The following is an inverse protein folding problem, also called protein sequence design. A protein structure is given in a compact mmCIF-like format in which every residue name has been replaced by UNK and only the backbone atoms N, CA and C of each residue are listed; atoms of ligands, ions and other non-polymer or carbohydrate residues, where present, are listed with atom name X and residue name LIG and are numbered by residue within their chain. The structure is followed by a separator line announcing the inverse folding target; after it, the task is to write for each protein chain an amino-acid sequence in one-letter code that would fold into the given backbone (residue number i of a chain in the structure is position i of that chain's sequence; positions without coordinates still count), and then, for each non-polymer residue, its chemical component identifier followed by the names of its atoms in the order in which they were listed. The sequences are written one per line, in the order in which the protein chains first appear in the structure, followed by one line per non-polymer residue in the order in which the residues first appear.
data_IF_419205008360
#
_entry.id   IF_419205008360
#
_cell.length_a   1.000
_cell.length_b   1.000
_cell.length_c   1.000
_cell.angle_alpha   90.00
_cell.angle_beta   90.00
_cell.angle_gamma   90.00
#
_symmetry.space_group_name_H-M   'P 1'
#
loop_
_entity.id
_entity.type
_entity.pdbx_description
1 polymer ?
#
# COMPACT_ATOMS: atom_id res chain seq x y z
N UNK A 1 18.61 -10.21 -10.45
CA UNK A 1 18.39 -9.02 -9.07
C UNK A 1 16.58 -9.36 -9.24
N UNK A 2 16.27 -9.56 -8.58
CA UNK A 2 14.14 -9.88 -8.84
C UNK A 2 14.30 -8.44 -7.61
N UNK A 3 12.92 -7.64 -8.49
CA UNK A 3 12.44 -6.72 -7.43
C UNK A 3 10.86 -6.97 -7.43
N UNK A 4 10.01 -6.74 -6.09
CA UNK A 4 8.28 -6.67 -6.34
C UNK A 4 7.99 -5.26 -7.01
N UNK A 5 6.96 -5.49 -7.37
CA UNK A 5 6.18 -4.49 -8.44
C UNK A 5 4.79 -4.83 -8.45
N UNK A 6 3.84 -4.41 -7.76
CA UNK A 6 2.40 -4.19 -8.26
C UNK A 6 1.84 -4.62 -9.45
N UNK A 7 1.38 -5.30 -9.98
CA UNK A 7 0.67 -5.12 -11.19
C UNK A 7 -0.65 -4.27 -11.19
N UNK A 8 -0.84 -3.36 -12.00
CA UNK A 8 -1.52 -1.69 -12.03
C UNK A 8 -2.61 -2.69 -12.90
N UNK A 9 -2.24 -3.35 -13.92
CA UNK A 9 -3.60 -3.89 -14.85
C UNK A 9 -2.64 -4.60 -15.46
N UNK A 10 -3.91 -5.67 -16.05
CA UNK A 10 -3.79 -6.57 -17.32
C UNK A 10 -4.89 -6.87 -18.19
N UNK A 11 -3.96 -6.85 -19.30
CA UNK A 11 -5.21 -7.34 -20.40
C UNK A 11 -4.99 -8.76 -21.19
N UNK A 12 -6.01 -9.59 -20.52
CA UNK A 12 -5.94 -10.90 -21.45
C UNK A 12 -6.03 -11.13 -22.82
N UNK A 13 -7.09 -10.36 -23.27
CA UNK A 13 -6.98 -10.11 -24.22
C UNK A 13 -5.94 -9.71 -25.68
N UNK A 14 -5.42 -8.72 -25.18
CA UNK A 14 -4.17 -8.35 -25.84
C UNK A 14 -2.96 -8.83 -25.55
N UNK A 15 -2.99 -9.67 -24.40
CA UNK A 15 -1.24 -10.18 -24.08
C UNK A 15 -0.68 -9.11 -23.11
N UNK A 16 -1.54 -7.93 -22.44
CA UNK A 16 -0.51 -6.43 -22.10
C UNK A 16 -0.89 -6.81 -20.57
N UNK A 17 0.37 -6.03 -19.79
CA UNK A 17 0.70 -6.17 -18.50
C UNK A 17 1.21 -4.27 -18.16
N UNK A 18 0.89 -3.70 -17.23
CA UNK A 18 0.93 -2.51 -17.27
C UNK A 18 1.08 -2.76 -15.08
N UNK A 19 2.66 -1.89 -15.48
CA UNK A 19 3.45 -1.51 -13.88
C UNK A 19 3.85 -0.09 -14.15
N UNK A 20 3.53 0.04 -12.59
CA UNK A 20 3.95 1.53 -12.68
C UNK A 20 5.31 1.54 -11.73
N UNK A 21 5.94 2.63 -12.33
CA UNK A 21 7.73 3.14 -11.43
C UNK A 21 7.60 3.95 -10.83
N UNK A 22 8.25 4.08 -9.42
CA UNK A 22 8.15 5.04 -8.72
C UNK A 22 9.73 5.55 -9.24
N UNK A 23 9.80 6.72 -9.52
CA UNK A 23 11.09 7.54 -9.84
C UNK A 23 11.58 8.43 -9.15
N UNK A 24 12.41 7.81 -8.37
CA UNK A 24 13.37 8.64 -7.05
C UNK A 24 15.05 9.01 -7.20
N UNK A 25 15.39 9.29 -8.52
CA UNK A 25 16.73 9.74 -8.53
C UNK A 25 17.39 8.59 -9.60
N UNK A 26 18.49 8.40 -9.63
CA UNK A 26 19.30 7.10 -10.33
C UNK A 26 19.65 5.95 -9.42
N UNK A 27 18.91 6.41 -7.99
CA UNK A 27 19.40 5.19 -7.08
C UNK A 27 18.88 4.29 -7.43
N UNK A 28 18.98 2.54 -7.12
CA UNK A 28 18.58 1.07 -7.22
C UNK A 28 18.69 1.23 -8.72
N UNK A 29 17.87 -0.15 -9.14
CA UNK A 29 17.90 -0.40 -10.48
C UNK A 29 16.76 -0.39 -11.12
N UNK A 30 15.36 -0.57 -10.89
CA UNK A 30 14.16 -0.68 -11.91
C UNK A 30 13.65 0.54 -12.11
N UNK A 31 14.06 1.84 -10.99
CA UNK A 31 13.83 3.34 -11.58
C UNK A 31 14.57 3.43 -12.62
N UNK A 32 15.68 3.55 -12.45
CA UNK A 32 16.46 4.00 -13.67
C UNK A 32 16.33 3.13 -14.93
N UNK A 33 16.26 2.04 -14.87
CA UNK A 33 15.45 1.52 -16.29
C UNK A 33 14.47 1.92 -16.55
N UNK A 34 13.55 1.82 -15.80
CA UNK A 34 12.21 2.21 -16.34
C UNK A 34 12.40 3.79 -17.23
N UNK A 35 13.12 4.39 -16.33
CA UNK A 35 13.53 6.29 -17.01
C UNK A 35 13.85 5.60 -18.23
N UNK A 36 14.97 5.28 -18.34
CA UNK A 36 15.43 4.55 -20.11
C UNK A 36 14.59 3.75 -21.18
N UNK A 37 13.39 2.92 -20.85
CA UNK A 37 13.21 2.07 -21.38
C UNK A 37 12.49 2.43 -22.20
N UNK A 38 13.08 1.78 -23.65
CA UNK A 38 11.72 1.83 -24.93
C UNK A 38 11.59 0.79 -25.74
N UNK A 39 10.25 0.77 -26.54
CA UNK A 39 9.75 -0.05 -27.20
C UNK A 39 10.86 -0.71 -27.71
N UNK A 40 10.73 -2.38 -27.83
CA UNK A 40 11.51 -3.27 -27.57
C UNK A 40 12.83 -3.86 -26.62
N UNK A 41 12.74 -3.23 -25.59
CA UNK A 41 13.42 -3.54 -24.36
C UNK A 41 12.46 -4.99 -23.57
N UNK A 42 13.28 -5.71 -23.22
CA UNK A 42 12.69 -6.96 -22.06
C UNK A 42 13.72 -6.77 -21.10
N UNK A 43 12.04 -7.31 -20.36
CA UNK A 43 12.09 -7.68 -19.12
C UNK A 43 11.53 -9.62 -18.82
N UNK A 44 12.07 -9.75 -17.51
CA UNK A 44 10.91 -11.09 -16.99
C UNK A 44 10.98 -10.72 -16.19
N UNK A 45 9.79 -11.27 -15.82
CA UNK A 45 9.00 -11.33 -14.48
C UNK A 45 8.55 -12.87 -13.86
N UNK A 46 8.26 -13.05 -12.34
CA UNK A 46 7.55 -14.72 -11.87
C UNK A 46 6.33 -14.11 -11.48
N UNK A 47 5.42 -14.86 -11.48
CA UNK A 47 4.02 -14.58 -10.97
C UNK A 47 2.99 -14.20 -12.16
N UNK A 48 1.93 -13.44 -12.32
CA UNK A 48 1.84 -12.75 -10.92
C UNK A 48 1.14 -13.60 -9.47
N UNK A 49 1.39 -13.37 -8.38
CA UNK A 49 1.06 -13.81 -7.52
C UNK A 49 0.29 -12.89 -6.55
N UNK A 50 -0.67 -13.03 -5.49
CA UNK A 50 -1.32 -11.63 -4.69
C UNK A 50 -1.68 -12.76 -3.74
N UNK A 51 -1.72 -12.17 -2.36
CA UNK A 51 -2.32 -12.24 -1.36
C UNK A 51 -3.76 -11.43 -0.92
N UNK A 52 -3.96 -10.88 -1.64
CA UNK A 52 -5.13 -9.59 -1.03
C UNK A 52 -5.68 -9.17 -2.08
N UNK A 53 -7.25 -9.06 -2.48
CA UNK A 53 -8.13 -8.41 -3.07
C UNK A 53 -9.05 -8.09 -2.68
N UNK A 54 -9.70 -7.26 -2.95
CA UNK A 54 -11.47 -6.80 -2.75
C UNK A 54 -12.52 -7.82 -2.59
N UNK A 55 -12.98 -8.45 -1.62
CA UNK A 55 -14.00 -9.66 -1.63
C UNK A 55 -15.49 -8.76 -1.78
N UNK A 56 -16.32 -9.42 -1.49
CA UNK A 56 -17.74 -8.95 -1.61
C UNK A 56 -18.39 -8.94 0.09
N UNK A 57 -17.48 -9.68 0.63
CA UNK A 57 -17.63 -9.65 2.17
C UNK A 57 -18.06 -8.42 2.94
N UNK A 58 -17.16 -7.39 2.27
CA UNK A 58 -17.23 -5.91 2.81
C UNK A 58 -17.75 -5.21 1.99
N UNK A 59 -18.78 -4.20 2.00
CA UNK A 59 -19.12 -2.98 1.97
C UNK A 59 -18.19 -1.65 1.90
N UNK A 60 -17.60 -1.65 2.67
CA UNK A 60 -16.56 -0.98 2.30
C UNK A 60 -14.97 -0.84 3.08
N UNK A 61 -13.93 0.13 2.16
CA UNK A 61 -12.77 -0.43 1.99
C UNK A 61 -12.07 0.95 2.71
N UNK A 62 -10.91 0.82 3.47
CA UNK A 62 -10.22 1.64 3.89
C UNK A 62 -8.83 1.17 3.06
N UNK A 63 -7.98 2.11 1.95
CA UNK A 63 -7.39 2.04 1.11
C UNK A 63 -5.89 2.96 1.48
N UNK A 64 -4.95 2.76 2.25
CA UNK A 64 -3.89 3.30 2.81
C UNK A 64 -2.67 2.73 1.96
N UNK A 65 -1.80 4.10 1.50
CA UNK A 65 -0.67 3.83 1.00
C UNK A 65 0.05 5.20 0.58
N UNK A 66 1.71 5.13 0.45
CA UNK A 66 2.58 6.03 -0.29
C UNK A 66 2.63 5.60 -1.69
N UNK A 67 3.47 6.04 -2.35
CA UNK A 67 3.66 6.23 -3.76
C UNK A 67 3.92 4.80 -4.52
N UNK A 68 4.77 3.95 -3.23
CA UNK A 68 5.42 2.55 -3.69
C UNK A 68 3.75 1.70 -3.76
N UNK A 69 2.94 1.65 -2.45
CA UNK A 69 1.74 1.15 -2.94
C UNK A 69 0.35 2.12 -3.56
N UNK A 70 0.79 2.64 -4.25
CA UNK A 70 -0.50 3.31 -4.88
C UNK A 70 -0.91 2.21 -6.14
N UNK A 71 0.30 2.02 -6.94
CA UNK A 71 -0.54 0.81 -7.48
C UNK A 71 -1.43 -0.16 -7.28
N UNK A 72 -1.06 -0.96 -6.44
CA UNK A 72 -1.76 -1.69 -5.86
C UNK A 72 -3.23 -1.21 -5.26
N UNK A 73 -3.47 0.35 -4.76
CA UNK A 73 -4.62 0.58 -4.31
C UNK A 73 -5.44 1.11 -5.74
N UNK A 74 -4.63 1.19 -6.83
CA UNK A 74 -5.19 1.60 -7.64
C UNK A 74 -5.86 0.71 -8.43
N UNK A 75 -5.09 -0.84 -8.57
CA UNK A 75 -5.95 -1.89 -9.00
C UNK A 75 -6.90 -2.51 -7.88
N UNK A 76 -6.81 -2.23 -6.69
CA UNK A 76 -7.70 -2.64 -5.65
C UNK A 76 -8.94 -1.24 -5.81
N UNK A 77 -9.05 -0.13 -6.43
CA UNK A 77 -10.01 0.73 -6.62
C UNK A 77 -10.95 0.03 -8.22
N UNK A 78 -9.91 -0.09 -8.74
CA UNK A 78 -10.27 -1.18 -10.55
C UNK A 78 -11.75 -1.81 -9.85
N UNK A 79 -10.80 -3.31 -9.07
CA UNK A 79 -11.75 -4.41 -8.64
C UNK A 79 -12.50 -4.15 -7.51
N UNK A 80 -13.31 -2.63 -7.62
CA UNK A 80 -14.21 -2.91 -6.14
C UNK A 80 -15.30 -3.93 -6.25
N UNK A 81 -15.99 -4.54 -5.64
CA UNK A 81 -17.35 -5.03 -5.32
C UNK A 81 -18.11 -4.50 -5.68
N UNK A 82 -19.67 -4.55 -6.69
CA UNK A 82 -20.35 -3.65 -6.71
C UNK A 82 -21.09 -3.08 -6.11
N UNK A 83 -21.73 -1.89 -5.85
CA UNK A 83 -22.17 -1.14 -4.81
C UNK A 83 -20.91 -0.97 -3.39
N UNK A 84 -20.12 -1.62 -3.37
CA UNK A 84 -19.04 -1.22 -2.03
C UNK A 84 -18.73 0.33 -2.39
N UNK A 85 -17.97 0.47 -1.33
CA UNK A 85 -17.47 2.17 -1.06
C UNK A 85 -16.06 2.01 -0.78
N UNK A 86 -15.30 3.08 -1.28
CA UNK A 86 -13.42 3.10 -0.67
C UNK A 86 -13.22 4.52 -0.53
N UNK A 87 -12.50 4.54 1.11
CA UNK A 87 -11.49 5.71 0.96
C UNK A 87 -10.50 5.25 0.64
N UNK A 88 -9.44 5.75 -0.13
CA UNK A 88 -8.45 5.67 -0.54
C UNK A 88 -7.54 6.94 -0.18
N UNK A 89 -6.60 6.77 1.30
CA UNK A 89 -5.36 7.69 1.58
C UNK A 89 -4.05 7.34 0.73
N UNK A 90 -3.82 8.40 0.08
CA UNK A 90 -2.58 7.92 -0.90
C UNK A 90 -1.59 9.38 -0.48
N UNK A 91 -0.53 8.98 0.42
CA UNK A 91 0.65 9.93 0.73
C UNK A 91 1.33 10.25 -0.74
N UNK A 92 1.80 11.37 -0.98
CA UNK A 92 2.56 12.04 -1.74
C UNK A 92 3.50 13.01 -1.33
N UNK A 93 4.16 13.56 -2.51
CA UNK A 93 5.36 14.54 -1.89
C UNK A 93 4.90 15.80 -1.45
N UNK A 94 4.16 16.17 -2.69
CA UNK A 94 3.00 17.61 -2.43
C UNK A 94 1.79 17.41 -3.17
N UNK A 95 0.99 18.52 -3.56
CA UNK A 95 -0.51 18.61 -3.74
C UNK A 95 0.15 18.08 -5.37
N UNK A 96 1.33 19.05 -5.81
CA UNK A 96 1.47 19.07 -7.28
C UNK A 96 2.17 17.66 -7.81
N UNK A 97 2.16 16.41 -7.07
CA UNK A 97 3.02 15.36 -7.32
C UNK A 97 1.56 14.00 -7.15
N UNK A 98 0.47 14.74 -7.41
CA UNK A 98 -0.66 13.92 -7.46
C UNK A 98 -0.86 13.13 -9.09
N UNK A 99 -1.23 11.93 -9.46
CA UNK A 99 -1.44 11.48 -10.90
C UNK A 99 -2.83 10.78 -10.69
N UNK A 100 -2.87 10.04 -11.58
CA UNK A 100 -4.11 9.45 -12.01
C UNK A 100 -4.61 7.98 -11.30
N UNK A 101 -6.01 7.90 -10.46
CA UNK A 101 -6.29 6.73 -9.51
C UNK A 101 -7.72 6.56 -10.11
N UNK A 102 -8.09 5.33 -10.21
CA UNK A 102 -10.08 5.27 -10.24
C UNK A 102 -10.57 5.98 -9.30
N UNK A 103 -11.67 6.69 -10.02
CA UNK A 103 -12.57 7.19 -9.46
C UNK A 103 -14.07 7.01 -9.65
N UNK A 104 -15.07 7.47 -9.03
CA UNK A 104 -16.47 7.04 -9.59
C UNK A 104 -17.10 6.99 -8.04
N UNK A 105 -18.59 6.96 -8.40
CA UNK A 105 -19.15 6.58 -7.41
C UNK A 105 -19.12 5.44 -6.33
N UNK A 106 -19.18 6.49 -4.84
CA UNK A 106 -18.75 5.70 -3.80
C UNK A 106 -17.00 5.37 -3.48
N UNK A 107 -16.42 6.27 -4.37
CA UNK A 107 -14.85 6.13 -3.94
C UNK A 107 -14.21 7.96 -3.46
N UNK A 108 -13.79 7.65 -2.34
CA UNK A 108 -13.56 8.98 -1.82
C UNK A 108 -11.60 8.93 -2.12
N UNK A 109 -10.94 9.47 -2.78
CA UNK A 109 -9.44 9.92 -2.59
C UNK A 109 -9.26 10.71 -1.82
N UNK A 110 -8.51 10.69 -1.34
CA UNK A 110 -7.63 11.72 0.10
C UNK A 110 -6.09 11.67 -0.39
N UNK A 111 -5.92 12.85 -1.34
CA UNK A 111 -4.29 13.45 -1.55
C UNK A 111 -3.70 13.95 0.05
N UNK A 112 -2.94 13.20 0.43
CA UNK A 112 -1.94 13.08 1.63
C UNK A 112 -0.40 13.92 1.43
N UNK A 113 -0.61 14.93 1.44
CA UNK A 113 0.79 15.55 1.14
C UNK A 113 1.99 15.57 2.37
N UNK A 114 3.37 15.11 1.79
CA UNK A 114 4.08 15.23 2.77
C UNK A 114 4.50 16.40 3.36
N UNK A 115 4.42 17.66 2.76
CA UNK A 115 5.57 18.60 2.59
C UNK A 115 6.87 18.74 3.31
N UNK A 116 7.38 17.76 3.14
CA UNK A 116 8.89 17.83 3.91
C UNK A 116 8.50 17.11 5.11
N UNK A 117 7.35 16.57 5.19
CA UNK A 117 7.11 15.70 6.87
C UNK A 117 8.18 14.42 6.70
N UNK A 118 8.42 13.54 7.41
CA UNK A 118 9.20 12.35 7.32
C UNK A 118 7.94 11.24 7.01
N UNK A 119 8.62 10.82 6.08
CA UNK A 119 7.46 9.24 5.21
C UNK A 119 6.60 9.10 6.21
N UNK A 120 5.40 8.56 5.91
CA UNK A 120 4.26 8.22 6.55
C UNK A 120 3.20 8.72 8.04
N UNK A 121 4.47 9.61 8.19
CA UNK A 121 3.91 10.31 9.53
C UNK A 121 2.28 11.11 8.58
N UNK A 122 2.38 11.96 8.05
CA UNK A 122 0.60 12.63 7.92
C UNK A 122 0.12 10.91 7.22
N UNK A 123 0.14 10.15 6.60
CA UNK A 123 -0.35 8.97 6.28
C UNK A 123 -0.88 8.78 7.43
N UNK A 124 -0.18 8.01 8.34
CA UNK A 124 -0.57 7.91 10.32
C UNK A 124 -1.71 8.79 10.15
N UNK A 125 -1.72 9.50 10.69
CA UNK A 125 -2.53 10.85 10.89
C UNK A 125 -3.74 10.67 10.57
N UNK A 126 -3.60 10.63 9.19
CA UNK A 126 -5.24 10.27 8.12
C UNK A 126 -5.56 9.09 8.66
N UNK A 127 -5.08 8.00 8.96
CA UNK A 127 -5.37 6.24 9.00
C UNK A 127 -6.29 6.78 9.94
N UNK A 128 -5.76 7.35 11.32
CA UNK A 128 -6.03 7.88 12.60
C UNK A 128 -7.23 8.62 12.84
N UNK A 129 -7.34 9.43 11.76
CA UNK A 129 -8.36 10.36 11.54
C UNK A 129 -9.88 9.85 10.67
N UNK A 130 -9.78 9.15 10.41
CA UNK A 130 -10.52 8.22 9.50
C UNK A 130 -11.74 7.48 10.06
N UNK A 131 -13.34 8.39 10.21
CA UNK A 131 -14.42 7.67 9.98
C UNK A 131 -14.55 6.85 9.64
N UNK A 132 -15.04 5.79 9.71
CA UNK A 132 -16.10 4.61 9.46
C UNK A 132 -16.96 3.74 9.60
N UNK A 133 -18.02 3.86 8.54
CA UNK A 133 -19.08 3.26 9.06
C UNK A 133 -19.10 2.29 9.94
N UNK A 134 -20.43 2.01 10.57
CA UNK A 134 -20.52 0.59 11.10
C UNK A 134 -20.13 -0.58 9.78
N UNK A 135 -19.78 -1.34 10.49
CA UNK A 135 -19.83 -3.17 9.98
C UNK A 135 -18.43 -3.81 10.22
N UNK A 136 -18.09 -4.67 9.14
CA UNK A 136 -17.07 -4.88 8.61
C UNK A 136 -16.35 -4.30 7.51
N UNK A 137 -15.14 -3.70 7.23
CA UNK A 137 -14.34 -3.10 6.43
C UNK A 137 -13.42 -3.78 6.00
N UNK A 138 -12.88 -4.14 4.65
CA UNK A 138 -12.08 -4.70 4.59
C UNK A 138 -10.49 -3.52 4.10
N UNK A 139 -9.32 -3.90 5.13
CA UNK A 139 -8.64 -2.65 5.13
C UNK A 139 -7.03 -3.20 4.64
N UNK A 140 -6.38 -1.93 3.30
CA UNK A 140 -5.20 -2.47 3.26
C UNK A 140 -4.62 -1.48 3.33
N UNK A 141 -3.25 -1.19 3.79
CA UNK A 141 -1.97 -0.67 4.48
C UNK A 141 -0.70 -0.95 4.36
N UNK A 142 -0.21 -0.11 3.48
CA UNK A 142 0.49 -0.76 2.39
C UNK A 142 1.61 0.91 2.07
N UNK A 143 2.82 0.31 2.30
CA UNK A 143 4.25 1.62 2.24
C UNK A 143 5.58 1.20 3.36
N UNK A 144 5.58 3.24 3.46
CA UNK A 144 6.91 2.92 4.57
C UNK A 144 6.88 1.99 5.75
N UNK A 145 7.83 1.31 6.24
CA UNK A 145 7.74 0.23 7.51
C UNK A 145 7.48 0.93 8.49
N UNK A 146 7.91 2.24 9.27
CA UNK A 146 7.37 3.42 10.35
C UNK A 146 5.96 3.76 10.14
N UNK A 147 5.40 3.91 8.98
CA UNK A 147 3.30 3.94 9.05
C UNK A 147 2.73 2.80 9.07
N UNK A 148 3.07 1.43 9.03
CA UNK A 148 2.39 0.22 8.96
C UNK A 148 2.86 -0.25 10.54
N UNK A 149 4.23 0.13 11.06
CA UNK A 149 4.23 0.22 12.39
C UNK A 149 3.05 0.98 13.22
N UNK A 150 3.06 2.21 12.97
CA UNK A 150 2.09 3.02 13.78
C UNK A 150 0.28 2.41 13.67
N UNK A 151 0.40 2.31 12.35
CA UNK A 151 -1.36 2.09 11.99
C UNK A 151 -1.30 0.64 12.61
N UNK A 152 -0.64 -0.15 12.53
CA UNK A 152 -0.84 -1.48 13.15
C UNK A 152 -1.57 -1.36 14.59
N UNK A 153 -0.56 -0.86 15.53
CA UNK A 153 -1.16 -0.59 16.86
C UNK A 153 -1.94 0.07 16.96
N UNK A 154 -2.41 1.13 15.93
CA UNK A 154 -4.07 2.01 16.13
C UNK A 154 -4.96 0.66 15.67
N UNK A 155 -4.77 -0.08 14.66
CA UNK A 155 -5.96 -0.93 14.24
C UNK A 155 -5.55 -1.96 14.97
N UNK A 156 -4.98 -2.85 15.61
CA UNK A 156 -4.88 -4.20 16.41
C UNK A 156 -5.06 -3.85 17.98
N UNK A 157 -4.72 -2.65 18.24
CA UNK A 157 -4.27 -2.61 19.93
C UNK A 157 -6.11 -1.13 20.44
N UNK A 158 -5.71 -0.56 19.67
CA UNK A 158 -6.50 0.45 19.66
C UNK A 158 -7.89 0.43 19.58
N UNK A 159 -7.93 0.36 17.89
CA UNK A 159 -9.34 -0.30 17.21
C UNK A 159 -9.98 -1.67 17.56
N UNK A 160 -8.65 -2.78 18.32
CA UNK A 160 -8.76 -4.14 18.29
C UNK A 160 -9.85 -4.74 16.38
N UNK A 161 -9.30 -4.06 15.35
CA UNK A 161 -10.02 -4.46 14.50
C UNK A 161 -9.10 -6.48 14.40
N UNK A 162 -10.38 -6.92 13.92
CA UNK A 162 -9.96 -8.22 13.57
C UNK A 162 -8.40 -8.12 12.34
N UNK A 163 -7.74 -9.23 12.74
CA UNK A 163 -6.41 -9.62 11.58
C UNK A 163 -6.98 -10.04 10.29
N UNK A 164 -8.21 -10.51 10.21
CA UNK A 164 -8.59 -11.05 9.06
C UNK A 164 -9.11 -9.78 8.29
N UNK A 165 -9.88 -9.08 8.98
CA UNK A 165 -9.90 -7.48 7.67
C UNK A 165 -8.70 -6.94 7.28
N UNK A 166 -7.55 -6.94 7.57
CA UNK A 166 -6.47 -6.61 7.21
C UNK A 166 -5.59 -6.98 6.78
N UNK A 167 -5.05 -6.09 5.10
CA UNK A 167 -3.80 -6.42 4.65
C UNK A 167 -2.73 -5.54 4.86
N UNK A 168 -1.72 -5.88 5.92
CA UNK A 168 -0.66 -4.48 6.13
C UNK A 168 0.82 -5.15 5.98
N UNK A 169 1.71 -4.72 5.29
CA UNK A 169 2.90 -5.04 5.02
C UNK A 169 3.65 -3.38 4.68
N UNK A 170 4.97 -3.28 5.43
CA UNK A 170 6.04 -2.33 4.76
C UNK A 170 6.30 -3.32 3.60
N UNK A 171 6.22 -2.07 2.49
CA UNK A 171 7.08 -2.27 1.44
C UNK A 171 8.83 -2.36 1.23
N UNK A 172 8.33 -1.24 1.75
CA UNK A 172 10.02 -0.57 1.94
C UNK A 172 10.10 0.48 3.27
N UNK A 173 12.01 0.58 3.16
CA UNK A 173 11.70 1.18 4.87
C UNK A 173 12.93 2.12 4.53
N UNK A 174 12.45 3.38 5.53
CA UNK A 174 13.42 4.78 5.50
C UNK A 174 14.92 4.61 5.41
N UNK A 175 15.99 4.69 4.62
CA UNK A 175 17.41 4.69 5.24
C UNK A 175 18.07 3.17 4.59
N UNK A 176 17.40 2.32 4.03
CA UNK A 176 17.53 0.98 3.73
C UNK A 176 17.67 0.62 2.37
N UNK A 177 18.41 -0.33 1.82
CA UNK A 177 18.47 -0.63 0.49
C UNK A 177 17.11 -1.71 0.40
N UNK A 178 16.55 -2.14 -0.50
CA UNK A 178 15.48 -3.19 -1.15
C UNK A 178 16.31 -4.55 0.03
N UNK A 179 17.12 -5.23 -0.41
CA UNK A 179 17.85 -6.15 -0.22
C UNK A 179 18.29 -6.33 1.52
N UNK A 180 18.51 -5.33 2.11
CA UNK A 180 18.96 -4.81 3.45
C UNK A 180 17.19 -5.16 3.89
N UNK A 181 16.34 -4.51 3.38
CA UNK A 181 15.06 -4.20 4.12
C UNK A 181 14.38 -5.71 3.69
N UNK A 182 14.16 -6.43 2.89
CA UNK A 182 13.96 -7.79 2.77
C UNK A 182 14.58 -8.76 3.55
N UNK A 183 15.61 -8.79 3.94
CA UNK A 183 16.54 -9.76 4.88
C UNK A 183 16.01 -9.33 6.54
N UNK A 184 15.33 -7.97 6.88
CA UNK A 184 15.43 -7.64 7.82
C UNK A 184 13.69 -7.59 8.27
N UNK A 185 12.70 -7.53 7.33
CA UNK A 185 11.20 -7.94 7.47
C UNK A 185 11.06 -8.78 8.70
N UNK A 186 11.28 -10.19 8.29
CA UNK A 186 10.67 -10.95 9.01
C UNK A 186 10.90 -10.86 10.77
N UNK A 187 12.33 -9.83 10.83
CA UNK A 187 12.38 -9.81 12.54
C UNK A 187 11.22 -8.81 12.96
N UNK A 188 11.65 -7.72 11.81
CA UNK A 188 10.90 -6.14 12.06
C UNK A 188 9.47 -6.51 12.21
N UNK A 189 8.62 -7.72 11.58
CA UNK A 189 7.28 -8.18 11.73
C UNK A 189 6.95 -8.50 13.47
N UNK A 190 7.69 -9.19 13.35
CA UNK A 190 8.06 -10.33 14.62
C UNK A 190 8.39 -9.37 16.22
N UNK A 191 8.76 -8.17 15.81
CA UNK A 191 8.92 -7.50 16.79
C UNK A 191 7.71 -6.81 17.34
N UNK A 192 6.78 -6.05 16.13
CA UNK A 192 5.87 -5.37 15.94
C UNK A 192 4.57 -6.69 16.79
N UNK A 193 4.41 -8.21 15.99
CA UNK A 193 3.45 -9.09 16.54
C UNK A 193 3.72 -9.41 18.53
N UNK A 194 4.83 -8.79 18.65
CA UNK A 194 5.56 -9.19 19.85
C UNK A 194 4.62 -7.85 21.04
N UNK A 195 4.91 -6.91 20.16
CA UNK A 195 4.54 -5.52 21.40
C UNK A 195 3.37 -5.36 21.05
N UNK A 196 2.52 -5.76 19.83
CA UNK A 196 0.88 -5.82 20.13
C UNK A 196 0.85 -6.87 21.26
N UNK A 197 0.55 -7.77 21.34
CA UNK A 197 0.50 -9.01 22.07
C UNK A 197 0.83 -8.43 23.90
N UNK A 198 2.03 -7.73 23.64
CA UNK A 198 2.14 -7.34 24.94
C UNK A 198 1.11 -6.28 25.38
N UNK A 199 0.41 -5.57 24.38
CA UNK A 199 0.20 -4.33 24.80
C UNK A 199 -1.55 -4.51 24.84
N UNK A 200 -1.67 -6.12 24.44
CA UNK A 200 -2.87 -6.36 24.43
C UNK A 200 -3.85 -7.92 25.83
N UNK A 201 -2.62 -8.10 26.14
CA UNK A 201 -2.54 -9.04 27.61
C UNK A 201 -3.11 -8.27 28.51
N UNK A 202 -4.51 -8.65 28.94
CA UNK A 202 -5.00 -7.90 30.73
C UNK A 202 -4.17 -8.67 31.68
N UNK A 203 -3.30 -8.04 32.27
CA UNK A 203 -2.67 -8.85 33.58
C UNK A 203 -2.91 -8.96 34.49
#
# INVERSE_FOLDING_TARGET
VTRTYSLRRRDTATGTLELDFVLHGDDGLAGPWAAKARPGDEIGFFGPGGAWHPIQDYTHFVLAGDEAAAPAIAAALDALPEGATARALIEVASLDATFDVPTGPGIDVVWVPRDGAPYGLRLSEAVRATETPEGRIGWFVHGVAEMVKDVRRHLFVERRVDRADVSISGYWRTGMTEDGWQSSKHDFVAQMDAEESAATDPR
#
